data_IF_681813417178
#
_entry.id   IF_681813417178
#
_cell.length_a   1.000
_cell.length_b   1.000
_cell.length_c   1.000
_cell.angle_alpha   90.00
_cell.angle_beta   90.00
_cell.angle_gamma   90.00
#
_symmetry.space_group_name_H-M   'P 1'
#
loop_
_entity.id
_entity.type
_entity.pdbx_description
1 polymer ?
#
# COMPACT_ATOMS: atom_id res chain seq x y z
N UNK A 1 3.19 -19.95 11.93
CA UNK A 1 3.87 -19.95 10.37
C UNK A 1 2.88 -19.13 10.24
N UNK A 2 2.49 -18.55 9.00
CA UNK A 2 0.97 -18.39 8.05
C UNK A 2 0.61 -19.42 7.39
N UNK A 3 -0.42 -19.11 7.96
CA UNK A 3 -1.19 -20.60 7.12
C UNK A 3 -1.31 -20.30 5.34
N UNK A 4 -1.52 -19.28 5.01
CA UNK A 4 -2.42 -18.41 3.33
C UNK A 4 -0.78 -17.91 3.32
N UNK A 5 0.06 -17.77 2.16
CA UNK A 5 1.46 -17.19 1.52
C UNK A 5 1.02 -17.21 0.04
N UNK A 6 0.89 -16.20 -0.70
CA UNK A 6 0.47 -15.44 -2.10
C UNK A 6 1.74 -14.88 -2.11
N UNK A 7 2.44 -14.93 -3.33
CA UNK A 7 3.10 -14.48 -4.24
C UNK A 7 2.71 -12.87 -5.08
N UNK A 8 2.73 -12.20 -5.16
CA UNK A 8 2.63 -11.14 -6.27
C UNK A 8 1.21 -11.37 -6.86
N UNK A 9 0.17 -11.10 -5.63
CA UNK A 9 -0.96 -11.23 -5.87
C UNK A 9 -1.79 -9.90 -5.89
N UNK A 10 -0.96 -8.67 -6.17
CA UNK A 10 -1.68 -7.11 -5.77
C UNK A 10 -3.02 -7.38 -6.80
N UNK A 11 -3.53 -7.98 -8.24
CA UNK A 11 -4.20 -7.93 -8.83
C UNK A 11 -5.43 -8.58 -8.06
N UNK A 12 -5.42 -9.41 -7.35
CA UNK A 12 -6.66 -10.27 -6.25
C UNK A 12 -6.80 -10.11 -5.22
N UNK A 13 -6.26 -8.33 -4.61
CA UNK A 13 -6.66 -7.61 -3.66
C UNK A 13 -7.71 -6.28 -4.47
N UNK A 14 -8.48 -6.05 -3.56
CA UNK A 14 -9.68 -4.64 -3.55
C UNK A 14 -8.71 -3.50 -2.76
N UNK A 15 -8.13 -2.75 -3.35
CA UNK A 15 -7.52 -1.21 -3.01
C UNK A 15 -8.56 -0.89 -2.61
N UNK A 16 -9.65 -0.63 -1.87
CA UNK A 16 -10.61 0.71 -1.63
C UNK A 16 -10.09 1.18 -0.27
N UNK A 17 -9.53 2.06 -0.16
CA UNK A 17 -8.87 2.51 0.80
C UNK A 17 -8.36 1.82 2.16
N UNK A 18 -7.38 1.17 2.28
CA UNK A 18 -6.68 0.53 3.09
C UNK A 18 -6.02 1.01 4.00
N UNK A 19 -5.97 1.15 5.08
CA UNK A 19 -4.88 1.59 5.60
C UNK A 19 -4.11 0.41 6.33
N UNK A 20 -2.19 1.40 6.12
CA UNK A 20 -1.80 0.97 6.62
C UNK A 20 -1.40 0.90 8.52
N UNK A 21 -1.67 -0.67 9.15
CA UNK A 21 -1.38 -0.33 10.50
C UNK A 21 -0.29 -0.43 11.11
N UNK A 22 0.71 -1.30 10.55
CA UNK A 22 2.22 -1.17 10.80
C UNK A 22 3.09 -1.31 9.40
N UNK A 23 4.15 -0.67 9.84
CA UNK A 23 5.37 -0.39 9.10
C UNK A 23 6.60 -0.93 9.54
N UNK A 24 7.48 -1.91 9.26
CA UNK A 24 8.78 -2.20 9.72
C UNK A 24 9.67 -2.24 8.68
N UNK A 25 10.68 -2.34 8.54
CA UNK A 25 11.94 -2.57 7.90
C UNK A 25 13.10 -3.31 8.54
N UNK A 26 13.10 -4.32 7.48
CA UNK A 26 14.41 -5.26 8.45
C UNK A 26 14.85 -6.33 7.56
N UNK A 27 16.18 -6.20 7.16
CA UNK A 27 17.15 -7.03 6.58
C UNK A 27 16.54 -6.84 5.00
N UNK A 28 16.66 -5.23 4.60
CA UNK A 28 16.34 -4.76 3.43
C UNK A 28 15.09 -5.51 2.70
N UNK A 29 14.27 -5.73 3.59
CA UNK A 29 12.67 -5.71 3.35
C UNK A 29 11.86 -4.88 3.99
N UNK A 30 10.94 -4.68 3.53
CA UNK A 30 9.97 -3.97 4.07
C UNK A 30 8.32 -4.69 4.26
N UNK A 31 8.08 -4.69 5.10
CA UNK A 31 6.61 -5.16 6.00
C UNK A 31 5.89 -3.96 6.07
N UNK A 32 4.57 -4.75 5.52
CA UNK A 32 3.26 -3.46 5.70
C UNK A 32 2.33 -4.32 6.35
N UNK A 33 1.62 -4.14 7.16
CA UNK A 33 0.66 -4.70 8.48
C UNK A 33 -0.76 -4.11 7.76
N UNK A 34 -1.82 -5.28 7.51
CA UNK A 34 -3.35 -4.30 7.24
C UNK A 34 -3.94 -5.22 7.97
N UNK A 35 -5.38 -4.42 8.49
CA UNK A 35 -6.61 -5.40 8.78
C UNK A 35 -7.36 -5.49 7.92
N UNK A 36 -8.40 -6.85 7.77
CA UNK A 36 -9.05 -6.33 7.00
C UNK A 36 -9.53 -6.28 5.52
N UNK A 37 -8.16 -6.84 4.85
CA UNK A 37 -7.92 -6.82 3.62
C UNK A 37 -9.11 -7.68 2.98
N UNK A 38 -9.44 -7.00 1.55
CA UNK A 38 -10.33 -7.87 1.12
C UNK A 38 -9.69 -8.44 -0.11
N UNK A 39 -9.76 -9.59 -0.49
CA UNK A 39 -9.32 -10.46 -1.29
C UNK A 39 -10.45 -11.17 -2.39
N UNK A 40 -10.56 -11.11 -3.82
CA UNK A 40 -11.42 -11.43 -4.60
C UNK A 40 -11.81 -12.39 -4.82
N UNK A 41 -12.78 -13.17 -5.23
CA UNK A 41 -13.34 -14.30 -5.83
C UNK A 41 -12.57 -15.28 -6.61
N UNK A 42 -11.29 -14.80 -7.03
CA UNK A 42 -10.23 -15.43 -8.01
C UNK A 42 -9.20 -15.69 -7.60
N UNK A 43 -8.99 -15.06 -6.13
CA UNK A 43 -7.75 -15.24 -5.50
C UNK A 43 -7.38 -16.68 -5.25
N UNK A 44 -6.19 -16.93 -5.92
CA UNK A 44 -5.77 -19.14 -6.03
C UNK A 44 -5.83 -19.38 -4.79
N UNK A 45 -5.87 -18.76 -3.24
CA UNK A 45 -5.57 -19.05 -1.99
C UNK A 45 -7.32 -18.79 -1.20
N UNK A 46 -8.03 -18.04 -2.17
CA UNK A 46 -9.33 -17.72 -2.05
C UNK A 46 -10.36 -19.37 -1.80
N UNK A 47 -10.47 -20.10 -0.80
CA UNK A 47 -11.44 -21.63 -0.97
C UNK A 47 -12.98 -21.26 -0.85
N UNK A 48 -13.51 -19.70 -1.13
CA UNK A 48 -15.30 -19.58 -1.05
C UNK A 48 -14.94 -19.04 -2.18
N UNK A 49 -16.24 -19.00 -2.86
CA UNK A 49 -17.04 -18.64 -4.17
C UNK A 49 -17.49 -17.22 -4.17
N UNK A 50 -16.86 -16.56 -3.45
CA UNK A 50 -17.11 -14.94 -3.28
C UNK A 50 -15.73 -13.89 -2.50
N UNK A 51 -15.92 -12.96 -2.75
CA UNK A 51 -14.57 -12.11 -1.75
C UNK A 51 -15.04 -12.53 -0.48
N UNK A 52 -13.64 -12.17 0.25
CA UNK A 52 -13.34 -12.60 1.10
C UNK A 52 -12.28 -11.37 2.31
N UNK A 53 -12.96 -11.14 3.53
CA UNK A 53 -12.16 -10.34 4.08
C UNK A 53 -10.94 -11.35 4.69
N UNK A 54 -9.95 -11.00 4.76
CA UNK A 54 -8.64 -11.51 5.92
C UNK A 54 -8.78 -10.55 7.38
N UNK A 55 -8.13 -11.71 8.12
CA UNK A 55 -7.77 -11.24 9.38
C UNK A 55 -6.58 -10.20 8.98
N UNK A 56 -6.03 -9.87 10.18
CA UNK A 56 -4.51 -9.73 10.11
C UNK A 56 -3.37 -9.96 8.92
N UNK A 57 -3.11 -9.28 7.98
CA UNK A 57 -2.21 -9.66 6.96
C UNK A 57 -0.96 -8.65 7.00
N UNK A 58 0.35 -9.54 6.25
CA UNK A 58 1.44 -9.26 6.46
C UNK A 58 1.64 -8.92 4.56
N UNK A 59 1.97 -7.88 3.83
CA UNK A 59 2.57 -7.66 2.96
C UNK A 59 3.87 -7.45 2.89
N UNK A 60 5.10 -8.47 2.17
CA UNK A 60 6.47 -8.54 2.71
C UNK A 60 6.80 -7.96 1.28
N UNK A 61 8.08 -7.63 0.84
CA UNK A 61 8.36 -6.64 0.15
C UNK A 61 9.91 -7.10 -0.24
N UNK A 62 10.39 -7.92 -0.62
CA UNK A 62 11.57 -8.02 -0.73
C UNK A 62 12.64 -7.57 -1.24
N UNK A 63 13.93 -6.94 -1.13
CA UNK A 63 14.77 -6.50 -1.09
C UNK A 63 14.25 -5.59 -1.81
N UNK A 64 13.82 -4.77 -0.59
CA UNK A 64 13.13 -3.00 -1.56
C UNK A 64 14.04 -2.18 -1.61
N UNK A 65 13.79 -1.36 -2.32
CA UNK A 65 14.02 0.34 -2.68
C UNK A 65 13.61 1.11 -2.82
N UNK A 66 13.50 2.20 -1.80
CA UNK A 66 12.26 3.76 -1.79
C UNK A 66 13.13 4.30 -3.18
N UNK A 67 12.77 4.52 -4.40
CA UNK A 67 12.10 5.07 -5.15
C UNK A 67 12.00 6.47 -5.17
N UNK A 68 11.12 7.00 -4.64
CA UNK A 68 10.47 8.25 -3.95
C UNK A 68 9.06 8.24 -2.86
N UNK A 69 8.87 9.04 -2.19
CA UNK A 69 8.36 9.53 -1.17
C UNK A 69 8.05 10.50 -0.79
N UNK A 70 6.65 11.07 -1.00
CA UNK A 70 6.36 12.56 -0.30
C UNK A 70 4.70 12.89 -0.22
N UNK A 71 4.38 13.98 0.21
CA UNK A 71 3.24 14.28 -0.07
C UNK A 71 2.87 16.14 -0.63
N UNK A 72 1.75 16.12 -0.97
CA UNK A 72 1.06 17.57 -1.53
C UNK A 72 1.02 18.17 -0.49
N UNK A 73 1.36 19.65 -0.21
CA UNK A 73 1.28 20.36 1.04
C UNK A 73 0.20 21.53 0.40
N UNK A 74 -0.97 21.08 0.41
CA UNK A 74 -2.26 22.15 -0.21
C UNK A 74 -2.41 23.12 0.58
N UNK A 75 -1.96 23.39 1.78
CA UNK A 75 -2.42 24.40 2.91
C UNK A 75 -2.37 25.78 2.89
N UNK A 76 -1.99 25.54 1.73
CA UNK A 76 -1.79 27.51 1.18
C UNK A 76 -3.35 27.95 0.41
N UNK A 77 -4.00 26.57 -0.17
CA UNK A 77 -4.74 26.46 -1.31
C UNK A 77 -6.06 26.75 -0.84
N UNK A 78 -6.32 28.38 -1.55
CA UNK A 78 -8.63 28.44 -1.35
C UNK A 78 -9.25 28.53 -2.12
N UNK A 79 -9.12 26.95 -2.78
CA UNK A 79 -9.77 26.60 -4.20
C UNK A 79 -10.72 25.68 -3.70
N UNK A 80 -12.14 25.65 -4.30
CA UNK A 80 -13.18 24.58 -4.39
C UNK A 80 -12.17 23.10 -5.36
N UNK A 81 -11.40 23.30 -6.25
CA UNK A 81 -11.14 22.01 -7.09
C UNK A 81 -9.61 21.86 -6.96
N UNK A 82 -8.90 21.37 -6.45
CA UNK A 82 -7.44 21.25 -6.01
C UNK A 82 -7.02 20.43 -7.25
N UNK A 83 -6.17 21.00 -8.28
CA UNK A 83 -5.19 20.50 -8.87
C UNK A 83 -3.69 20.05 -8.15
N UNK A 84 -3.80 18.84 -7.12
CA UNK A 84 -2.61 18.44 -6.91
C UNK A 84 -1.78 19.06 -7.45
N UNK A 85 -0.88 18.30 -8.70
CA UNK A 85 0.80 18.72 -9.07
C UNK A 85 0.67 20.08 -9.64
N UNK A 86 -0.70 21.17 -9.64
CA UNK A 86 -0.64 22.50 -9.69
C UNK A 86 -0.39 23.93 -8.98
N UNK A 87 -1.14 22.95 -7.71
CA UNK A 87 -1.54 24.36 -6.67
C UNK A 87 -1.13 23.74 -5.09
N UNK A 88 -0.78 22.36 -5.27
CA UNK A 88 0.04 22.26 -4.44
C UNK A 88 1.53 21.61 -3.88
N UNK A 89 2.74 22.10 -2.87
CA UNK A 89 3.62 22.30 -2.93
C UNK A 89 4.02 20.84 -2.68
N UNK A 90 5.10 19.98 -3.42
CA UNK A 90 5.21 18.65 -3.27
C UNK A 90 6.60 18.65 -2.31
N UNK A 91 6.32 17.79 -0.78
CA UNK A 91 7.36 17.83 0.06
C UNK A 91 7.87 16.31 0.60
N UNK A 92 9.06 15.78 -0.31
CA UNK A 92 9.75 14.81 -0.26
C UNK A 92 9.75 14.25 1.53
N UNK A 93 9.60 13.14 1.94
CA UNK A 93 9.61 12.80 3.42
C UNK A 93 10.20 11.48 3.15
N UNK A 94 11.11 10.80 4.61
CA UNK A 94 11.80 9.44 4.63
C UNK A 94 10.13 8.62 4.63
N UNK A 95 10.24 7.89 3.28
CA UNK A 95 9.13 6.83 3.79
C UNK A 95 8.36 6.25 4.96
N UNK A 96 9.50 6.24 5.88
CA UNK A 96 8.51 5.23 6.90
C UNK A 96 8.17 6.80 7.86
N UNK A 97 8.31 7.68 7.79
CA UNK A 97 7.70 8.95 8.31
C UNK A 97 6.24 9.24 7.57
N UNK A 98 5.83 8.72 5.91
CA UNK A 98 4.84 8.78 5.27
C UNK A 98 4.03 8.23 5.81
N UNK A 99 4.61 6.69 6.03
CA UNK A 99 3.90 5.70 5.93
C UNK A 99 2.74 5.06 7.75
N UNK A 100 3.31 5.75 8.40
CA UNK A 100 3.19 5.79 9.88
C UNK A 100 1.58 5.86 10.10
N UNK A 101 0.74 6.42 9.09
CA UNK A 101 -0.71 6.22 9.31
C UNK A 101 -1.39 6.75 7.60
N UNK A 102 -1.28 6.00 6.50
CA UNK A 102 -1.38 6.07 5.55
C UNK A 102 -2.38 5.49 4.96
N UNK A 103 -3.46 5.77 4.60
CA UNK A 103 -4.54 5.30 3.81
C UNK A 103 -4.56 5.02 2.54
N UNK A 104 -4.02 3.79 1.90
CA UNK A 104 -3.96 3.66 0.12
C UNK A 104 -5.04 3.65 -0.38
N UNK A 105 -4.94 4.37 -1.33
CA UNK A 105 -6.70 4.65 -2.04
C UNK A 105 -5.92 4.23 -3.53
N UNK A 106 -5.45 4.03 -4.24
CA UNK A 106 -4.51 3.71 -5.22
C UNK A 106 -3.10 2.73 -4.87
N UNK A 107 -2.93 1.89 -6.22
CA UNK A 107 -2.11 1.17 -6.56
C UNK A 107 -1.92 1.16 -7.66
N UNK A 108 -0.48 1.39 -8.26
CA UNK A 108 -0.33 1.17 -9.50
C UNK A 108 1.47 1.01 -9.86
N UNK A 109 1.05 -0.82 -10.84
CA UNK A 109 2.53 -1.34 -10.79
C UNK A 109 3.22 -0.46 -12.13
N UNK A 110 4.06 0.52 -12.45
CA UNK A 110 4.23 1.31 -13.16
C UNK A 110 5.93 0.17 -14.30
N UNK A 111 6.09 -0.61 -13.38
CA UNK A 111 7.34 -1.53 -14.32
C UNK A 111 7.32 -2.93 -13.75
N UNK A 112 7.51 -3.54 -14.52
CA UNK A 112 7.67 -5.19 -14.03
C UNK A 112 8.69 -5.96 -15.21
N UNK A 113 9.38 -6.41 -15.18
CA UNK A 113 10.40 -7.45 -15.90
C UNK A 113 10.60 -8.52 -14.59
N UNK A 114 11.38 -9.64 -15.50
CA UNK A 114 12.21 -10.94 -14.75
C UNK A 114 12.93 -10.40 -13.38
N UNK A 115 13.04 -9.15 -13.16
CA UNK A 115 14.34 -8.68 -11.90
C UNK A 115 13.35 -7.98 -10.86
N UNK A 116 12.43 -7.55 -11.32
CA UNK A 116 11.95 -6.43 -9.67
C UNK A 116 10.35 -6.10 -10.61
N UNK A 117 10.28 -5.55 -9.61
CA UNK A 117 9.03 -4.77 -9.50
C UNK A 117 9.06 -3.15 -9.26
N UNK A 118 8.71 -2.07 -9.90
CA UNK A 118 7.97 -1.04 -9.37
C UNK A 118 6.82 -0.55 -9.37
N UNK A 119 6.32 0.07 -8.03
CA UNK A 119 5.11 -0.20 -7.60
C UNK A 119 4.68 1.70 -6.81
N UNK A 120 3.77 2.11 -7.34
CA UNK A 120 3.07 3.42 -6.80
C UNK A 120 2.41 3.28 -5.74
N UNK A 121 2.14 3.45 -4.42
CA UNK A 121 0.97 3.91 -4.00
C UNK A 121 0.97 5.13 -3.56
N UNK A 122 -0.67 5.82 -4.02
CA UNK A 122 -1.37 6.92 -3.52
C UNK A 122 -2.06 6.74 -2.55
N UNK A 123 -2.43 7.97 -1.73
CA UNK A 123 -3.74 8.13 -0.80
C UNK A 123 -3.08 9.41 0.34
N UNK A 124 -4.13 8.65 1.60
CA UNK A 124 -4.07 9.95 2.51
C UNK A 124 -3.07 9.32 3.47
N UNK A 125 -1.99 10.36 3.83
CA UNK A 125 -0.89 10.64 4.87
C UNK A 125 -1.93 11.32 6.12
N UNK A 126 -2.30 10.45 6.61
CA UNK A 126 -3.25 11.47 7.81
C UNK A 126 -2.46 12.32 8.79
N UNK A 127 -0.88 11.95 9.05
CA UNK A 127 -0.31 12.48 10.05
C UNK A 127 0.45 13.91 9.58
N UNK A 128 -0.18 13.99 8.22
CA UNK A 128 0.75 15.64 7.77
C UNK A 128 -0.82 16.38 7.38
N UNK A 129 -2.25 16.20 7.51
CA UNK A 129 -2.91 16.71 7.37
C UNK A 129 -4.12 15.83 6.98
N UNK A 130 -5.40 16.37 7.34
CA UNK A 130 -6.56 15.36 6.84
C UNK A 130 -6.99 15.52 5.26
N UNK A 131 -6.51 16.87 4.22
CA UNK A 131 -6.53 17.35 3.17
C UNK A 131 -5.24 17.03 2.41
N UNK A 132 -4.32 16.39 2.75
CA UNK A 132 -2.72 16.09 2.11
C UNK A 132 -3.19 14.87 1.44
N UNK A 133 -2.65 15.06 0.02
CA UNK A 133 -2.40 13.64 -1.02
C UNK A 133 -1.01 13.12 -0.82
N UNK A 134 -0.56 12.20 -0.44
CA UNK A 134 0.95 11.40 -0.03
C UNK A 134 0.68 10.45 -1.51
N UNK A 135 1.98 10.47 -2.05
CA UNK A 135 2.67 8.69 -1.89
C UNK A 135 4.16 8.33 -2.29
N UNK A 136 4.13 7.33 -2.54
CA UNK A 136 5.54 6.35 -2.64
C UNK A 136 5.68 5.03 -3.66
N UNK A 137 6.73 5.61 -4.06
CA UNK A 137 7.54 4.90 -5.06
C UNK A 137 8.40 3.59 -4.71
N UNK A 138 8.36 2.26 -4.83
CA UNK A 138 8.86 1.32 -4.55
C UNK A 138 9.56 0.37 -5.23
N UNK A 139 10.80 0.03 -5.73
CA UNK A 139 11.01 -0.78 -6.05
C UNK A 139 11.54 -2.52 -5.51
N UNK A 140 10.73 -3.28 -5.94
CA UNK A 140 11.31 -5.05 -4.93
C UNK A 140 11.39 -5.75 -6.35
N UNK A 141 12.14 -6.82 -5.66
CA UNK A 141 12.14 -8.21 -6.20
C UNK A 141 11.02 -9.30 -6.32
N UNK A 142 9.89 -9.58 -5.37
CA UNK A 142 8.72 -10.05 -5.03
C UNK A 142 7.83 -9.93 -3.69
N UNK A 143 7.23 -10.02 -3.91
CA UNK A 143 5.82 -10.01 -2.80
C UNK A 143 5.25 -10.59 -2.17
N UNK A 144 5.36 -11.09 -1.41
CA UNK A 144 4.38 -12.41 -0.44
C UNK A 144 3.59 -12.08 0.43
N UNK A 145 2.10 -12.20 0.29
CA UNK A 145 0.80 -11.65 1.21
C UNK A 145 0.84 -12.73 2.12
N UNK A 146 0.81 -12.67 3.38
CA UNK A 146 0.16 -13.38 4.50
C UNK A 146 -0.32 -13.06 5.61
N UNK A 147 -1.47 -14.31 5.20
CA UNK A 147 -2.70 -14.37 6.22
C UNK A 147 -2.37 -15.89 7.04
N UNK A 148 -3.67 -15.71 8.24
CA UNK A 148 -3.70 -16.82 9.05
C UNK A 148 -5.06 -17.51 8.57
N UNK A 149 -6.24 -16.68 8.82
CA UNK A 149 -7.61 -16.62 8.38
C UNK A 149 -8.33 -15.60 7.70
N UNK A 150 -9.69 -15.86 7.70
CA UNK A 150 -10.69 -14.59 7.16
C UNK A 150 -11.38 -14.33 8.26
N UNK A 151 -12.18 -13.31 8.48
CA UNK A 151 -13.45 -13.06 8.89
C UNK A 151 -14.13 -14.34 8.54
N UNK A 152 -14.83 -14.80 9.42
CA UNK A 152 -15.81 -15.06 9.90
C UNK A 152 -17.25 -14.86 10.24
N UNK A 153 -18.21 -14.58 10.28
CA UNK A 153 -19.78 -14.07 10.78
C UNK A 153 -19.87 -15.09 11.73
#
# INVERSE_FOLDING_TARGET
MPKYISENCFENIEWQSVCIEKAKVKNDNLYLTFESLVIIKEHPLNPFDTEMETNDVELVFYDFEVLDSGYYDCSHIEKQLIDYDRDCTYIAVPLLKLIKDFTIVTEDIKDKNELFFEQTFEGFPRNFGEDAWGYFKIRYKRMEMLWDSFYSE
#
